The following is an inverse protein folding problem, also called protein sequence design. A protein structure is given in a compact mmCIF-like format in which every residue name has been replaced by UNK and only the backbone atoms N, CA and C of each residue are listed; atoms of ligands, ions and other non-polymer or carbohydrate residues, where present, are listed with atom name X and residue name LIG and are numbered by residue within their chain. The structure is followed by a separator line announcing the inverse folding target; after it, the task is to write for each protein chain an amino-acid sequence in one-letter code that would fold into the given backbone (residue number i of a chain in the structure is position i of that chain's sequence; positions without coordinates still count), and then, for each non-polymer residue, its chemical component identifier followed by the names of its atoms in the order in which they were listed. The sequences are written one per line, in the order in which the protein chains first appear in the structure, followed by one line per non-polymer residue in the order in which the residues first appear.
data_IF_016525743776
#
_entry.id   IF_016525743776
#
_cell.length_a   1.000
_cell.length_b   1.000
_cell.length_c   1.000
_cell.angle_alpha   90.00
_cell.angle_beta   90.00
_cell.angle_gamma   90.00
#
_symmetry.space_group_name_H-M   'P 1'
#
loop_
_entity.id
_entity.type
_entity.pdbx_description
1 polymer ?
#
# COMPACT_ATOMS: atom_id res chain seq x y z
N UNK A 1 -23.29 -7.54 62.70
CA UNK A 1 -23.57 -6.94 61.32
C UNK A 1 -22.00 -7.16 60.96
N UNK A 2 -20.96 -6.96 61.91
CA UNK A 2 -19.47 -6.49 61.69
C UNK A 2 -18.86 -8.20 60.68
N UNK A 3 -19.90 -9.32 61.52
CA UNK A 3 -19.13 -10.41 60.42
C UNK A 3 -19.40 -10.91 59.28
N UNK A 4 -20.56 -10.60 59.02
CA UNK A 4 -20.95 -10.42 57.28
C UNK A 4 -20.44 -9.34 56.41
N UNK A 5 -19.83 -8.33 56.87
CA UNK A 5 -18.55 -7.50 56.26
C UNK A 5 -17.36 -7.87 55.97
N UNK A 6 -17.13 -8.39 57.20
CA UNK A 6 -15.66 -9.18 56.82
C UNK A 6 -15.28 -10.37 55.78
N UNK A 7 -16.54 -11.00 56.13
CA UNK A 7 -16.91 -12.35 55.07
C UNK A 7 -16.98 -11.88 53.66
N UNK A 8 -17.91 -10.78 53.25
CA UNK A 8 -17.62 -9.72 51.90
C UNK A 8 -16.82 -9.80 51.42
N UNK A 9 -16.07 -9.03 52.75
CA UNK A 9 -14.50 -8.54 51.85
C UNK A 9 -13.86 -9.45 52.13
N UNK A 10 -13.91 -10.88 52.10
CA UNK A 10 -12.52 -11.61 52.17
C UNK A 10 -13.14 -12.33 50.90
N UNK A 11 -14.47 -12.54 50.58
CA UNK A 11 -14.83 -13.45 49.19
C UNK A 11 -14.31 -12.07 48.12
N UNK A 12 -14.75 -10.76 48.12
CA UNK A 12 -14.19 -9.68 47.28
C UNK A 12 -12.89 -9.97 46.99
N UNK A 13 -12.21 -9.88 48.03
CA UNK A 13 -10.83 -10.02 47.74
C UNK A 13 -10.07 -11.75 47.27
N UNK A 14 -10.47 -12.81 47.66
CA UNK A 14 -10.65 -13.78 46.67
C UNK A 14 -11.01 -13.84 45.44
N UNK A 15 -11.69 -13.49 44.65
CA UNK A 15 -12.65 -12.82 43.15
C UNK A 15 -11.72 -12.22 42.66
N UNK A 16 -10.99 -11.17 43.33
CA UNK A 16 -10.16 -10.37 42.44
C UNK A 16 -8.75 -10.62 42.13
N UNK A 17 -8.48 -11.46 43.19
CA UNK A 17 -7.25 -12.23 43.16
C UNK A 17 -7.27 -13.74 41.87
N UNK A 18 -8.94 -14.10 42.11
CA UNK A 18 -8.78 -15.33 41.07
C UNK A 18 -8.75 -14.71 39.76
N UNK A 19 -9.10 -13.54 39.37
CA UNK A 19 -9.58 -12.80 38.12
C UNK A 19 -8.12 -12.30 37.65
N UNK A 20 -7.72 -11.68 38.77
CA UNK A 20 -6.20 -11.38 38.41
C UNK A 20 -5.29 -12.40 37.67
N UNK A 21 -5.10 -13.21 38.36
CA UNK A 21 -4.63 -14.76 38.06
C UNK A 21 -5.08 -15.42 36.37
N UNK A 22 -6.77 -15.25 36.46
CA UNK A 22 -6.89 -15.97 35.00
C UNK A 22 -6.62 -14.98 33.90
N UNK A 23 -6.91 -13.56 33.95
CA UNK A 23 -6.46 -12.55 33.02
C UNK A 23 -4.74 -12.64 32.80
N UNK A 24 -3.74 -13.21 33.74
CA UNK A 24 -2.53 -13.32 33.98
C UNK A 24 -1.88 -14.58 33.22
N UNK A 25 -2.70 -15.68 33.41
CA UNK A 25 -2.87 -16.86 32.30
C UNK A 25 -3.17 -16.19 30.60
N UNK A 26 -4.24 -15.71 30.78
CA UNK A 26 -4.63 -15.19 29.21
C UNK A 26 -3.94 -14.14 28.53
N UNK A 27 -2.77 -13.66 29.29
CA UNK A 27 -2.05 -12.76 28.51
C UNK A 27 -0.90 -13.44 28.43
N UNK A 28 -0.51 -13.97 29.05
CA UNK A 28 0.50 -15.06 28.75
C UNK A 28 0.38 -16.31 27.98
N UNK A 29 -1.05 -17.06 27.76
CA UNK A 29 -1.03 -17.62 26.43
C UNK A 29 -1.53 -16.97 25.53
N UNK A 30 -1.76 -15.42 25.29
CA UNK A 30 -1.33 -15.09 23.80
C UNK A 30 -0.06 -14.48 23.54
N UNK A 31 0.91 -14.30 24.43
CA UNK A 31 2.13 -14.13 24.31
C UNK A 31 3.01 -15.16 23.21
N UNK A 32 2.64 -15.97 24.38
CA UNK A 32 3.18 -17.28 23.63
C UNK A 32 2.73 -17.64 22.65
N UNK A 33 1.46 -17.60 21.94
CA UNK A 33 0.96 -17.58 20.49
C UNK A 33 1.34 -16.73 19.63
N UNK A 34 1.65 -15.33 20.04
CA UNK A 34 2.49 -14.54 19.23
C UNK A 34 3.76 -14.85 19.33
N UNK A 35 4.22 -15.00 20.07
CA UNK A 35 5.97 -15.85 19.59
C UNK A 35 5.83 -16.93 18.64
N UNK A 36 4.73 -17.81 19.26
CA UNK A 36 4.82 -19.02 18.19
C UNK A 36 4.78 -18.24 16.63
N UNK A 37 4.08 -17.45 16.37
CA UNK A 37 3.38 -17.20 15.67
C UNK A 37 4.70 -16.11 14.46
N UNK A 38 5.54 -15.70 15.31
CA UNK A 38 6.64 -14.69 15.16
C UNK A 38 8.21 -15.76 14.84
N UNK A 39 8.06 -17.05 15.24
CA UNK A 39 8.86 -18.14 15.00
C UNK A 39 8.64 -18.87 13.64
N UNK A 40 7.16 -19.25 13.32
CA UNK A 40 7.05 -19.59 12.69
C UNK A 40 6.63 -18.94 11.06
N UNK A 41 7.21 -17.31 11.84
CA UNK A 41 6.95 -16.02 10.55
C UNK A 41 8.44 -15.67 10.23
N UNK A 42 9.45 -16.45 10.84
CA UNK A 42 11.05 -16.49 10.27
C UNK A 42 10.64 -16.60 9.03
N UNK A 43 10.87 -15.22 7.99
CA UNK A 43 10.94 -15.45 6.48
C UNK A 43 12.21 -16.53 6.44
N UNK A 44 12.11 -17.50 5.49
CA UNK A 44 13.30 -17.46 4.61
C UNK A 44 14.43 -16.75 4.75
N UNK A 45 15.81 -16.92 4.98
CA UNK A 45 16.61 -15.92 5.33
C UNK A 45 16.86 -14.70 4.11
N UNK A 46 16.46 -13.20 4.03
CA UNK A 46 16.21 -12.77 2.74
C UNK A 46 17.14 -13.29 1.76
N UNK A 47 16.60 -14.21 0.89
CA UNK A 47 17.35 -14.65 -0.06
C UNK A 47 17.57 -13.76 -1.29
N UNK A 48 18.71 -13.38 -1.04
CA UNK A 48 19.89 -11.95 -1.75
C UNK A 48 19.77 -12.71 -3.20
N UNK A 49 18.28 -12.60 -3.82
CA UNK A 49 18.26 -11.97 -4.89
C UNK A 49 18.27 -10.96 -5.11
N UNK A 50 20.06 -10.62 -4.74
CA UNK A 50 20.37 -9.89 -6.15
C UNK A 50 20.82 -9.94 -7.37
N UNK A 51 19.20 -10.93 -7.59
CA UNK A 51 18.87 -11.07 -9.11
C UNK A 51 18.10 -9.36 -8.93
N UNK A 52 18.63 -8.54 -10.12
CA UNK A 52 17.99 -7.37 -10.55
C UNK A 52 16.40 -8.09 -10.54
N UNK A 53 15.76 -7.67 -9.86
CA UNK A 53 14.25 -7.97 -10.49
C UNK A 53 13.90 -7.23 -11.95
N UNK A 54 13.76 -8.60 -13.07
CA UNK A 54 13.90 -8.51 -14.21
C UNK A 54 13.44 -6.61 -14.86
N UNK A 55 13.94 -5.74 -14.62
CA UNK A 55 13.13 -4.68 -14.71
C UNK A 55 12.80 -3.81 -16.13
N UNK A 56 12.21 -3.81 -16.45
CA UNK A 56 11.98 -3.44 -18.20
C UNK A 56 12.87 -2.23 -17.79
N UNK A 57 13.85 -1.70 -19.04
CA UNK A 57 14.41 -0.33 -19.41
C UNK A 57 12.92 0.75 -18.88
N UNK A 58 13.34 1.56 -18.17
CA UNK A 58 12.43 3.01 -18.45
C UNK A 58 11.98 3.49 -19.28
N UNK A 59 10.70 3.42 -19.84
CA UNK A 59 10.49 4.62 -20.61
C UNK A 59 10.40 5.92 -21.08
N UNK A 60 10.58 6.43 -21.78
CA UNK A 60 10.80 7.55 -22.22
C UNK A 60 9.56 8.27 -21.45
N UNK A 61 10.17 9.54 -20.88
CA UNK A 61 9.13 10.48 -20.57
C UNK A 61 7.82 10.97 -21.70
N UNK A 62 6.58 11.20 -21.52
CA UNK A 62 5.49 11.19 -22.46
C UNK A 62 5.81 12.84 -22.60
N UNK A 63 6.16 13.38 -24.37
CA UNK A 63 6.21 14.65 -24.86
C UNK A 63 5.60 15.62 -24.93
N UNK A 64 3.95 14.95 -24.96
CA UNK A 64 2.88 15.47 -25.52
C UNK A 64 2.84 15.50 -26.81
N UNK A 65 3.42 14.95 -27.70
CA UNK A 65 3.77 14.71 -29.01
C UNK A 65 2.06 13.32 -29.56
N UNK A 66 0.96 13.81 -30.11
CA UNK A 66 -0.23 13.00 -30.26
C UNK A 66 0.38 11.59 -30.75
N UNK A 67 1.44 11.54 -31.65
CA UNK A 67 1.63 10.47 -32.64
C UNK A 67 2.55 9.58 -32.07
N UNK A 68 3.01 10.01 -30.75
CA UNK A 68 3.89 9.19 -29.69
C UNK A 68 2.70 8.53 -28.61
N UNK A 69 1.95 8.52 -28.59
CA UNK A 69 0.99 8.68 -27.80
C UNK A 69 0.58 7.31 -27.33
N UNK A 70 0.11 6.47 -28.34
CA UNK A 70 -0.16 5.27 -28.03
C UNK A 70 1.10 4.01 -27.98
N UNK A 71 2.07 4.09 -28.51
CA UNK A 71 3.44 3.93 -28.00
C UNK A 71 4.09 3.98 -26.72
N UNK A 72 3.64 5.35 -26.36
CA UNK A 72 4.39 5.65 -24.57
C UNK A 72 3.15 4.84 -23.81
N UNK A 73 1.96 5.42 -24.19
CA UNK A 73 0.37 4.70 -23.37
C UNK A 73 0.72 3.22 -23.14
N UNK A 74 1.13 2.17 -24.11
CA UNK A 74 1.38 0.90 -23.98
C UNK A 74 2.69 0.73 -23.18
N UNK A 75 3.55 1.14 -23.53
CA UNK A 75 4.86 0.92 -22.48
C UNK A 75 5.01 1.53 -21.32
N UNK A 76 4.21 2.46 -20.68
CA UNK A 76 3.97 2.73 -19.31
C UNK A 76 2.94 1.52 -18.49
N UNK A 77 2.15 1.06 -19.57
CA UNK A 77 1.08 -0.03 -19.04
C UNK A 77 2.17 -1.28 -18.98
N UNK A 78 3.06 -1.77 -19.83
CA UNK A 78 3.79 -2.86 -20.05
C UNK A 78 4.66 -2.89 -18.37
N UNK A 79 5.39 -1.35 -18.37
CA UNK A 79 6.16 -1.04 -17.60
C UNK A 79 5.15 -1.55 -16.04
N UNK A 80 4.16 -0.83 -15.98
CA UNK A 80 3.76 -0.65 -14.54
C UNK A 80 2.56 -2.09 -14.43
N UNK A 81 3.05 -2.93 -15.49
CA UNK A 81 2.23 -4.18 -15.31
C UNK A 81 2.61 -5.25 -14.78
N UNK A 82 4.24 -5.14 -15.26
CA UNK A 82 5.91 -6.03 -14.85
C UNK A 82 6.51 -5.56 -13.80
N UNK A 83 6.24 -3.75 -13.62
CA UNK A 83 7.40 -4.01 -12.48
C UNK A 83 6.33 -3.38 -11.64
N UNK A 84 5.22 -2.83 -11.27
CA UNK A 84 4.41 -2.55 -10.74
C UNK A 84 4.67 -2.73 -9.38
N UNK A 85 4.69 -4.35 -8.99
CA UNK A 85 4.99 -4.85 -7.57
C UNK A 85 6.38 -4.41 -7.11
N UNK A 86 7.09 -3.68 -7.97
CA UNK A 86 9.03 -3.33 -7.51
C UNK A 86 8.84 -2.00 -7.15
N UNK A 87 7.98 -0.98 -8.30
CA UNK A 87 7.83 0.03 -8.38
C UNK A 87 7.25 0.78 -6.61
N UNK A 88 5.94 -0.36 -6.09
CA UNK A 88 5.83 0.17 -5.19
C UNK A 88 4.25 0.17 -4.49
N UNK A 89 3.30 0.59 -4.21
CA UNK A 89 2.06 0.64 -3.57
C UNK A 89 1.37 1.53 -4.69
N UNK A 90 0.13 1.42 -4.88
CA UNK A 90 -0.80 2.40 -5.98
C UNK A 90 -0.53 3.88 -5.45
N UNK A 91 0.29 4.00 -4.77
CA UNK A 91 0.93 5.67 -4.72
C UNK A 91 2.36 5.88 -5.02
N UNK A 92 2.68 4.88 -5.37
CA UNK A 92 4.23 4.87 -5.61
C UNK A 92 3.79 5.16 -7.10
N UNK A 93 3.00 3.74 -7.41
CA UNK A 93 2.86 3.72 -9.14
C UNK A 93 2.12 4.52 -9.53
N UNK A 94 0.87 5.80 -9.09
CA UNK A 94 0.69 6.84 -9.49
C UNK A 94 1.57 8.30 -9.56
N UNK A 95 2.69 8.25 -8.24
CA UNK A 95 3.88 9.54 -8.94
C UNK A 95 4.59 8.69 -10.07
N UNK A 96 5.09 7.18 -9.95
CA UNK A 96 5.43 7.29 -11.08
C UNK A 96 5.17 7.62 -12.53
N UNK A 97 3.98 7.71 -12.27
CA UNK A 97 3.54 7.79 -14.12
C UNK A 97 3.47 9.55 -14.19
N UNK A 98 2.98 10.18 -13.26
CA UNK A 98 3.22 11.18 -13.21
C UNK A 98 4.61 11.78 -13.69
N UNK A 99 5.28 11.64 -12.50
CA UNK A 99 6.94 12.00 -13.22
C UNK A 99 7.57 11.63 -13.87
N UNK A 100 6.89 10.34 -14.84
CA UNK A 100 7.14 10.07 -16.79
C UNK A 100 6.72 10.62 -17.38
N UNK A 101 6.03 12.21 -17.14
CA UNK A 101 5.28 13.34 -18.10
C UNK A 101 6.24 14.41 -18.02
N UNK A 102 6.64 15.08 -19.27
CA UNK A 102 7.22 16.16 -19.20
C UNK A 102 6.44 17.21 -18.51
N UNK A 103 6.96 18.78 -18.07
CA UNK A 103 6.39 19.55 -17.24
C UNK A 103 5.30 20.47 -18.04
N UNK A 104 4.75 20.24 -18.94
CA UNK A 104 4.17 20.89 -20.32
C UNK A 104 2.67 19.88 -19.63
N UNK A 105 3.21 18.83 -19.71
CA UNK A 105 2.00 17.65 -20.12
C UNK A 105 1.94 17.71 -18.45
N UNK A 106 2.73 17.68 -17.34
CA UNK A 106 2.01 17.31 -15.89
C UNK A 106 1.12 18.69 -15.54
N UNK A 107 1.12 19.78 -15.96
CA UNK A 107 0.44 20.89 -15.73
C UNK A 107 -1.28 20.61 -16.30
N UNK A 108 -1.51 19.51 -17.09
CA UNK A 108 -2.54 19.26 -17.53
C UNK A 108 -3.37 18.44 -16.77
N UNK A 109 -2.45 17.49 -16.01
CA UNK A 109 -2.95 16.70 -15.11
C UNK A 109 -3.17 16.89 -13.68
N UNK A 110 -2.86 18.11 -13.36
CA UNK A 110 -2.73 18.53 -12.15
C UNK A 110 -4.16 18.87 -11.15
N UNK A 111 -5.46 18.62 -12.28
CA UNK A 111 -6.38 18.38 -11.22
C UNK A 111 -6.53 17.13 -10.89
N UNK A 112 -6.12 15.93 -11.57
CA UNK A 112 -5.91 14.84 -10.92
C UNK A 112 -5.09 14.42 -9.67
N UNK A 113 -3.92 15.35 -9.89
CA UNK A 113 -3.17 15.07 -8.66
C UNK A 113 -3.67 15.65 -7.42
N UNK A 114 -4.46 17.03 -7.54
CA UNK A 114 -5.19 17.35 -6.48
C UNK A 114 -6.36 16.82 -5.91
N UNK A 115 -7.10 15.85 -6.80
CA UNK A 115 -7.66 15.08 -6.08
C UNK A 115 -7.72 13.87 -6.04
N UNK A 116 -6.04 13.64 -6.21
CA UNK A 116 -5.81 12.48 -5.57
C UNK A 116 -5.28 12.65 -3.99
N UNK A 117 -4.49 13.46 -4.10
CA UNK A 117 -3.90 14.10 -2.31
C UNK A 117 -5.14 14.40 -1.56
N UNK A 118 -6.67 15.45 -2.16
CA UNK A 118 -7.36 15.69 -1.28
C UNK A 118 -8.34 14.24 -0.71
N UNK A 119 -8.62 13.15 -1.81
CA UNK A 119 -9.05 11.97 -1.71
C UNK A 119 -8.23 10.98 -0.87
N UNK A 120 -6.60 11.06 -1.12
CA UNK A 120 -5.89 9.62 -0.52
C UNK A 120 -5.74 8.90 -1.72
N UNK A 121 -6.65 8.79 -2.46
CA UNK A 121 -6.82 7.35 -3.46
C UNK A 121 -5.76 7.46 -4.67
N UNK A 122 -4.70 7.10 -4.95
CA UNK A 122 -3.89 7.26 -5.78
C UNK A 122 -4.28 6.02 -6.93
N UNK A 123 -4.82 6.87 -7.86
CA UNK A 123 -5.35 5.74 -9.12
C UNK A 123 -4.47 5.98 -10.15
N UNK A 124 -3.43 5.88 -10.86
CA UNK A 124 -2.61 6.64 -12.28
C UNK A 124 -3.63 6.21 -13.31
N UNK A 125 -4.65 5.21 -13.26
CA UNK A 125 -5.92 4.94 -14.61
C UNK A 125 -6.19 6.95 -14.92
N UNK A 126 -6.70 7.64 -13.77
CA UNK A 126 -6.85 9.07 -13.84
C UNK A 126 -6.15 10.12 -14.66
N UNK A 127 -4.70 9.92 -14.62
CA UNK A 127 -3.83 10.63 -15.11
C UNK A 127 -4.09 9.92 -16.67
N UNK A 128 -4.04 8.56 -16.60
CA UNK A 128 -3.91 7.98 -18.45
C UNK A 128 -4.80 8.40 -18.71
N UNK A 129 -6.45 8.07 -18.34
CA UNK A 129 -7.65 8.76 -19.32
C UNK A 129 -7.53 10.28 -19.81
N UNK A 130 -7.35 10.67 -18.72
CA UNK A 130 -7.45 12.54 -19.05
C UNK A 130 -6.47 12.66 -20.12
N UNK A 131 -5.13 11.62 -20.50
CA UNK A 131 -4.25 11.85 -21.49
C UNK A 131 -4.90 11.50 -22.67
N UNK A 132 -5.47 9.93 -22.52
CA UNK A 132 -6.37 9.83 -23.69
C UNK A 132 -7.19 10.69 -24.42
N UNK A 133 -8.43 11.39 -23.79
CA UNK A 133 -9.34 12.02 -24.24
C UNK A 133 -8.67 13.51 -25.04
N UNK A 134 -7.37 13.96 -24.73
CA UNK A 134 -6.76 15.21 -25.06
C UNK A 134 -5.63 14.36 -26.62
N UNK A 135 -4.88 13.01 -26.24
CA UNK A 135 -4.26 12.80 -27.22
C UNK A 135 -4.65 11.31 -27.88
N UNK A 136 -5.71 10.84 -27.79
CA UNK A 136 -6.03 9.79 -28.50
C UNK A 136 -6.82 10.41 -30.04
N UNK A 137 -6.01 10.41 -30.84
CA UNK A 137 -6.53 11.15 -32.04
C UNK A 137 -7.85 9.94 -32.72
N UNK A 138 -9.09 10.38 -32.92
CA UNK A 138 -10.32 9.79 -33.29
C UNK A 138 -10.20 9.74 -34.80
N UNK A 139 -9.11 9.72 -35.36
CA UNK A 139 -9.31 9.70 -36.91
C UNK A 139 -7.66 8.94 -37.64
N UNK A 140 -7.57 7.59 -36.20
CA UNK A 140 -6.44 6.85 -36.71
C UNK A 140 -7.33 5.56 -37.28
N UNK A 141 -6.69 5.53 -38.91
CA UNK A 141 -7.21 4.31 -39.61
C UNK A 141 -6.05 4.17 -40.04
#
# INVERSE_FOLDING_TARGET
MDQQIYQLRAELRTEFASTIDNFHSEIQAQSQLIEAIQQASVPPPPSSSKRPKSSLPDPEKFTGQSFKYDTWDALIRVKLAIDGPAIGDSTAQFYYVFLNLLSQVQAMVLPQLATARDSGVHDYNTILDSLRRVYDNPNKT
#
